data_IF_825938905055
#
_entry.id   IF_825938905055
#
_cell.length_a   1.000
_cell.length_b   1.000
_cell.length_c   1.000
_cell.angle_alpha   90.00
_cell.angle_beta   90.00
_cell.angle_gamma   90.00
#
_symmetry.space_group_name_H-M   'P 1'
#
loop_
_entity.id
_entity.type
_entity.pdbx_description
1 polymer ?
#
# COMPACT_ATOMS: atom_id res chain seq x y z
N UNK A 1 3.14 -25.68 -15.51
CA UNK A 1 1.77 -25.94 -14.27
C UNK A 1 0.63 -25.74 -15.43
N UNK A 2 -0.47 -26.86 -14.82
CA UNK A 2 -1.44 -27.31 -15.41
C UNK A 2 -2.58 -26.22 -15.36
N UNK A 3 -3.21 -25.72 -15.68
CA UNK A 3 -4.94 -24.99 -15.08
C UNK A 3 -5.24 -26.32 -14.28
N UNK A 4 -5.39 -26.86 -14.34
CA UNK A 4 -6.16 -28.03 -13.46
C UNK A 4 -5.46 -28.17 -12.01
N UNK A 5 -4.00 -27.83 -12.24
CA UNK A 5 -3.53 -27.85 -11.20
C UNK A 5 -3.48 -26.74 -10.33
N UNK A 6 -3.82 -25.99 -10.88
CA UNK A 6 -3.81 -24.40 -10.15
C UNK A 6 -5.42 -24.55 -9.31
N UNK A 7 -6.13 -25.15 -10.27
CA UNK A 7 -7.84 -25.27 -9.51
C UNK A 7 -7.39 -26.49 -8.41
N UNK A 8 -6.72 -27.33 -8.43
CA UNK A 8 -6.87 -28.07 -7.44
C UNK A 8 -5.90 -27.78 -5.55
N UNK A 9 -5.35 -26.73 -6.16
CA UNK A 9 -4.38 -26.19 -5.53
C UNK A 9 -5.31 -25.42 -4.80
N UNK A 10 -6.14 -24.57 -5.37
CA UNK A 10 -7.21 -23.35 -5.09
C UNK A 10 -7.67 -23.80 -4.19
N UNK A 11 -8.60 -25.03 -4.63
CA UNK A 11 -9.36 -25.86 -4.08
C UNK A 11 -9.16 -26.16 -2.68
N UNK A 12 -8.10 -27.00 -2.37
CA UNK A 12 -6.86 -26.90 -1.28
C UNK A 12 -6.71 -25.84 -0.40
N UNK A 13 -6.54 -24.42 -0.61
CA UNK A 13 -6.25 -23.34 -0.06
C UNK A 13 -7.63 -22.46 0.61
N UNK A 14 -8.97 -22.99 -0.41
CA UNK A 14 -10.15 -22.54 0.10
C UNK A 14 -10.42 -23.34 1.28
N UNK A 15 -10.17 -24.78 1.23
CA UNK A 15 -10.41 -25.60 2.44
C UNK A 15 -9.63 -25.26 3.89
N UNK A 16 -8.49 -25.04 3.59
CA UNK A 16 -7.89 -24.59 4.75
C UNK A 16 -8.20 -23.09 5.12
N UNK A 17 -8.57 -22.31 4.14
CA UNK A 17 -9.17 -21.27 4.65
C UNK A 17 -10.43 -21.07 5.40
N UNK A 18 -11.17 -21.74 5.09
CA UNK A 18 -12.72 -22.47 5.49
C UNK A 18 -12.07 -23.01 7.32
N UNK A 19 -11.48 -24.14 7.30
CA UNK A 19 -10.73 -24.15 8.00
C UNK A 19 -10.32 -23.70 9.50
N UNK A 20 -9.43 -22.30 9.34
CA UNK A 20 -9.56 -21.27 9.87
C UNK A 20 -10.65 -20.90 10.09
N UNK A 21 -11.21 -20.19 9.37
CA UNK A 21 -12.56 -19.37 9.53
C UNK A 21 -13.41 -20.21 10.90
N UNK A 22 -13.48 -21.29 10.55
CA UNK A 22 -14.13 -22.30 11.75
C UNK A 22 -13.68 -22.58 13.05
N UNK A 23 -12.49 -22.62 12.99
CA UNK A 23 -11.47 -22.15 14.38
C UNK A 23 -11.75 -20.80 14.98
N UNK A 24 -12.73 -19.55 14.33
CA UNK A 24 -13.02 -18.77 15.34
C UNK A 24 -14.32 -18.55 16.10
N UNK A 25 -14.97 -19.84 15.57
CA UNK A 25 -16.57 -19.63 16.48
C UNK A 25 -15.95 -20.43 17.84
N UNK A 26 -15.29 -20.95 18.32
CA UNK A 26 -15.30 -21.96 19.99
C UNK A 26 -14.53 -21.21 20.89
N UNK A 27 -13.59 -19.81 20.51
CA UNK A 27 -13.09 -19.28 21.33
C UNK A 27 -13.25 -18.46 22.16
N UNK A 28 -14.28 -18.41 23.14
CA UNK A 28 -15.20 -17.47 24.18
C UNK A 28 -14.15 -17.08 25.19
N UNK A 29 -12.78 -17.07 25.23
CA UNK A 29 -11.75 -16.80 26.60
C UNK A 29 -10.50 -15.95 25.94
N UNK A 30 -10.40 -15.47 27.14
CA UNK A 30 -9.62 -14.01 26.81
C UNK A 30 -7.98 -14.46 26.71
N UNK A 31 -7.53 -15.05 25.75
CA UNK A 31 -6.07 -15.59 25.22
C UNK A 31 -6.09 -14.55 24.09
N UNK A 32 -6.72 -13.97 23.50
CA UNK A 32 -7.59 -14.05 22.20
C UNK A 32 -6.36 -13.20 21.65
N UNK A 33 -5.58 -12.13 21.97
CA UNK A 33 -4.80 -11.55 21.00
C UNK A 33 -4.14 -12.15 20.28
N UNK A 34 -3.08 -12.98 20.68
CA UNK A 34 -1.82 -13.44 19.56
C UNK A 34 -2.61 -14.66 19.22
N UNK A 35 -2.89 -15.20 19.81
CA UNK A 35 -3.66 -16.57 18.77
C UNK A 35 -4.77 -16.01 17.78
N UNK A 36 -5.35 -14.69 17.84
CA UNK A 36 -6.01 -14.21 16.70
C UNK A 36 -5.52 -13.77 15.49
N UNK A 37 -4.12 -12.86 16.42
CA UNK A 37 -3.22 -12.39 14.93
C UNK A 37 -2.24 -13.22 14.45
N UNK A 38 -2.02 -14.58 15.03
CA UNK A 38 -1.02 -15.39 14.24
C UNK A 38 -1.63 -16.40 13.15
N UNK A 39 -3.24 -16.10 13.35
CA UNK A 39 -4.29 -17.10 13.13
C UNK A 39 -4.76 -15.92 11.38
N UNK A 40 -4.96 -14.49 11.84
CA UNK A 40 -4.62 -13.50 10.33
C UNK A 40 -3.90 -13.71 9.80
N UNK A 41 -2.52 -13.62 10.19
CA UNK A 41 -1.26 -13.94 9.15
C UNK A 41 -1.33 -14.79 8.57
N UNK A 42 -1.67 -16.39 9.12
CA UNK A 42 -2.04 -17.23 8.27
C UNK A 42 -3.56 -17.16 7.16
N UNK A 43 -4.01 -16.30 7.79
CA UNK A 43 -5.16 -16.36 6.30
C UNK A 43 -4.98 -15.59 5.62
N UNK A 44 -3.60 -14.50 5.55
CA UNK A 44 -2.95 -13.33 4.86
C UNK A 44 -2.03 -14.61 3.65
N UNK A 45 -1.25 -15.07 4.48
CA UNK A 45 -0.31 -16.16 3.50
C UNK A 45 -0.81 -17.08 2.96
N UNK A 46 -1.78 -17.90 3.15
CA UNK A 46 -2.75 -18.50 2.12
C UNK A 46 -3.52 -17.68 1.16
N UNK A 47 -3.74 -16.61 1.46
CA UNK A 47 -3.99 -15.58 -0.03
C UNK A 47 -3.15 -15.26 -0.50
N UNK A 48 -1.74 -14.96 -0.17
CA UNK A 48 -0.83 -14.68 -0.87
C UNK A 48 -0.48 -15.95 -1.77
N UNK A 49 -0.14 -17.09 -1.76
CA UNK A 49 -0.41 -18.25 -2.07
C UNK A 49 -1.49 -18.51 -3.60
N UNK A 50 -2.45 -17.99 -3.01
CA UNK A 50 -3.79 -17.58 -4.53
C UNK A 50 -3.40 -16.36 -5.36
N UNK A 51 -3.06 -15.63 -4.65
CA UNK A 51 -2.76 -14.46 -5.46
C UNK A 51 -1.11 -15.33 -6.45
N UNK A 52 -0.28 -15.64 -5.74
CA UNK A 52 0.72 -16.02 -7.24
C UNK A 52 0.23 -16.95 -7.85
N UNK A 53 -0.40 -18.02 -7.68
CA UNK A 53 -1.55 -19.35 -8.04
C UNK A 53 -1.95 -18.24 -9.47
N UNK A 54 -2.86 -17.16 -9.36
CA UNK A 54 -3.49 -16.89 -10.69
C UNK A 54 -2.99 -15.67 -11.36
N UNK A 55 -1.78 -15.02 -10.61
CA UNK A 55 -1.60 -13.38 -11.19
C UNK A 55 -1.06 -14.00 -12.85
N UNK A 56 -0.02 -15.17 -12.88
CA UNK A 56 0.28 -15.45 -14.07
C UNK A 56 -0.93 -15.45 -15.49
N UNK A 57 -2.04 -16.35 -14.71
CA UNK A 57 -3.16 -16.14 -15.83
C UNK A 57 -3.98 -15.34 -16.18
N UNK A 58 -3.63 -13.98 -15.70
CA UNK A 58 -4.39 -12.68 -15.57
C UNK A 58 -3.60 -12.35 -17.24
N UNK A 59 -2.46 -12.16 -17.43
CA UNK A 59 -1.73 -12.05 -18.77
C UNK A 59 -1.54 -12.44 -20.21
N UNK A 60 -1.55 -14.08 -19.72
CA UNK A 60 -1.74 -15.06 -20.76
C UNK A 60 -2.32 -15.47 -22.25
N UNK A 61 -1.88 -15.75 -23.07
CA UNK A 61 -2.74 -16.18 -24.19
C UNK A 61 -3.99 -17.47 -24.07
N UNK A 62 -4.60 -17.39 -22.94
CA UNK A 62 -5.42 -18.45 -22.32
C UNK A 62 -6.95 -17.87 -22.77
N UNK A 63 -7.68 -19.14 -22.87
CA UNK A 63 -9.09 -19.52 -23.11
C UNK A 63 -9.62 -18.03 -22.51
N UNK A 64 -10.70 -17.31 -22.85
CA UNK A 64 -11.06 -16.03 -22.78
C UNK A 64 -11.96 -15.91 -20.79
N UNK A 65 -12.34 -17.30 -20.88
CA UNK A 65 -13.18 -17.41 -19.56
C UNK A 65 -12.10 -18.06 -18.68
N UNK A 66 -10.77 -18.34 -18.89
CA UNK A 66 -10.16 -19.14 -17.49
C UNK A 66 -9.44 -17.89 -17.19
N UNK A 67 -8.88 -16.76 -18.17
CA UNK A 67 -8.46 -15.03 -17.63
C UNK A 67 -9.59 -14.58 -16.74
N UNK A 68 -10.79 -14.49 -17.21
CA UNK A 68 -11.32 -13.78 -16.35
C UNK A 68 -11.86 -14.13 -15.08
N UNK A 69 -11.64 -15.95 -14.89
CA UNK A 69 -11.68 -16.19 -13.57
C UNK A 69 -10.80 -15.99 -13.04
N UNK A 70 -9.25 -16.33 -13.48
CA UNK A 70 -8.59 -15.85 -12.75
C UNK A 70 -8.22 -14.30 -12.24
N UNK A 71 -8.26 -13.31 -12.80
CA UNK A 71 -8.07 -11.90 -12.70
C UNK A 71 -9.71 -11.77 -11.60
N UNK A 72 -10.17 -12.28 -11.56
CA UNK A 72 -11.95 -12.20 -10.32
C UNK A 72 -11.00 -12.86 -8.97
N UNK A 73 -10.71 -13.88 -9.10
CA UNK A 73 -10.28 -14.18 -7.91
C UNK A 73 -8.75 -13.41 -6.96
N UNK A 74 -7.93 -13.14 -8.35
CA UNK A 74 -6.66 -11.76 -8.10
C UNK A 74 -7.63 -10.67 -7.32
N UNK A 75 -8.72 -10.38 -7.99
CA UNK A 75 -9.31 -8.75 -7.28
C UNK A 75 -9.68 -9.16 -6.15
N UNK A 76 -10.97 -10.23 -5.91
CA UNK A 76 -11.28 -10.74 -4.31
C UNK A 76 -10.29 -10.90 -3.53
N UNK A 77 -9.10 -11.64 -4.16
CA UNK A 77 -8.04 -12.20 -3.32
C UNK A 77 -6.95 -10.93 -2.38
N UNK A 78 -6.93 -9.63 -3.31
CA UNK A 78 -6.16 -8.87 -2.99
C UNK A 78 -7.25 -7.85 -2.06
N UNK A 79 -7.84 -7.23 -2.52
CA UNK A 79 -8.82 -6.51 -1.62
C UNK A 79 -9.24 -7.01 0.09
N UNK A 80 -9.23 -8.75 -0.04
CA UNK A 80 -9.31 -8.83 1.06
C UNK A 80 -8.02 -9.30 1.95
N UNK A 81 -7.03 -8.89 1.34
CA UNK A 81 -5.26 -9.08 1.85
C UNK A 81 -5.12 -7.24 2.47
N UNK A 82 -5.65 -6.45 1.66
CA UNK A 82 -5.65 -5.23 2.03
C UNK A 82 -6.24 -4.86 3.44
N UNK A 83 -7.85 -5.04 3.15
CA UNK A 83 -9.04 -5.34 4.16
C UNK A 83 -8.34 -5.76 5.71
N UNK A 84 -7.99 -7.13 5.77
CA UNK A 84 -7.40 -7.84 6.75
C UNK A 84 -5.69 -6.97 7.31
N UNK A 85 -4.91 -7.04 6.10
CA UNK A 85 -3.93 -5.57 6.88
C UNK A 85 -4.23 -4.81 7.54
N UNK A 86 -5.50 -3.63 6.73
CA UNK A 86 -6.09 -2.69 7.71
C UNK A 86 -6.42 -3.01 9.17
N UNK A 87 -7.30 -3.96 9.36
CA UNK A 87 -8.00 -4.32 10.08
C UNK A 87 -6.61 -4.79 11.88
N UNK A 88 -5.59 -5.73 11.15
CA UNK A 88 -4.64 -5.68 11.64
C UNK A 88 -3.78 -4.63 12.29
N UNK A 89 -3.86 -3.40 11.74
CA UNK A 89 -2.96 -2.40 12.07
C UNK A 89 -3.47 -1.71 13.44
N UNK A 90 -4.29 -2.36 14.24
CA UNK A 90 -4.72 -1.63 15.68
C UNK A 90 -3.85 -2.79 16.82
N UNK A 91 -3.48 -3.96 16.43
CA UNK A 91 -3.41 -5.01 16.90
C UNK A 91 -2.40 -5.10 18.00
N UNK A 92 -1.04 -5.26 16.97
CA UNK A 92 0.08 -5.00 17.17
C UNK A 92 1.42 -3.85 16.93
N UNK A 93 2.07 -3.42 17.24
CA UNK A 93 3.13 -2.20 16.76
C UNK A 93 4.05 -2.79 15.72
N UNK A 94 4.33 -4.27 16.05
CA UNK A 94 5.50 -4.79 15.76
C UNK A 94 4.99 -5.98 14.21
N UNK A 95 3.83 -6.54 14.26
CA UNK A 95 3.66 -6.74 13.04
C UNK A 95 3.67 -6.22 11.42
N UNK A 96 3.59 -5.06 11.97
CA UNK A 96 3.71 -4.08 10.98
C UNK A 96 5.06 -4.21 9.88
N UNK A 97 6.23 -5.08 10.05
CA UNK A 97 7.06 -5.31 9.26
C UNK A 97 6.91 -6.46 8.33
N UNK A 98 5.80 -7.29 8.94
CA UNK A 98 5.55 -8.79 8.17
C UNK A 98 4.80 -8.53 6.71
N UNK A 99 3.97 -7.61 6.48
CA UNK A 99 3.00 -7.35 5.38
C UNK A 99 3.31 -6.09 4.76
N UNK A 100 4.97 -6.07 4.94
CA UNK A 100 4.26 -4.81 3.68
C UNK A 100 4.95 -5.41 2.17
N UNK A 101 5.19 -6.71 2.32
CA UNK A 101 5.05 -7.30 0.91
C UNK A 101 3.36 -7.66 0.49
N UNK A 102 3.40 -7.93 1.40
CA UNK A 102 1.58 -8.76 1.11
C UNK A 102 0.47 -7.76 0.70
N UNK A 103 1.03 -6.36 1.50
CA UNK A 103 -0.16 -5.19 1.00
C UNK A 103 0.60 -4.55 -0.64
N UNK A 104 2.28 -4.61 -1.10
CA UNK A 104 2.70 -4.14 -2.00
C UNK A 104 2.12 -5.17 -3.14
N UNK A 105 1.84 -6.43 -2.88
CA UNK A 105 1.63 -7.45 -3.74
C UNK A 105 0.86 -7.11 -4.52
N UNK A 106 -0.54 -6.96 -3.44
CA UNK A 106 -1.92 -7.21 -3.61
C UNK A 106 -2.32 -5.94 -4.08
N UNK A 107 -1.88 -4.42 -3.71
CA UNK A 107 -2.02 -3.54 -4.37
C UNK A 107 -1.38 -3.33 -5.93
N UNK A 108 -0.17 -3.78 -6.19
CA UNK A 108 0.15 -4.33 -7.90
C UNK A 108 -0.70 -4.94 -8.52
N UNK A 109 -1.17 -6.11 -7.79
CA UNK A 109 -2.52 -7.33 -8.15
C UNK A 109 -3.07 -5.95 -8.61
N UNK A 110 -3.86 -5.61 -8.05
CA UNK A 110 -5.02 -5.23 -8.28
C UNK A 110 -5.09 -3.90 -9.50
N UNK A 111 -4.01 -2.84 -9.41
CA UNK A 111 -3.10 -1.98 -10.43
C UNK A 111 -2.77 -2.55 -11.74
N UNK A 112 -2.45 -4.11 -12.00
CA UNK A 112 -2.38 -4.82 -12.85
C UNK A 112 -3.45 -5.55 -13.50
N UNK A 113 -4.33 -6.04 -12.89
CA UNK A 113 -5.61 -6.62 -13.49
C UNK A 113 -6.20 -5.20 -13.89
N UNK A 114 -6.13 -4.07 -13.33
CA UNK A 114 -7.17 -3.22 -13.92
C UNK A 114 -6.72 -2.54 -15.54
N UNK A 115 -5.63 -2.68 -15.39
CA UNK A 115 -4.53 -2.41 -16.62
C UNK A 115 -4.86 -2.80 -17.59
N UNK A 116 -4.87 -4.68 -17.60
CA UNK A 116 -5.13 -5.56 -18.13
C UNK A 116 -6.62 -5.74 -18.33
N UNK A 117 -7.70 -5.25 -17.97
CA UNK A 117 -8.83 -5.01 -17.99
C UNK A 117 -9.36 -4.20 -19.11
N UNK A 118 -8.72 -3.04 -19.10
CA UNK A 118 -9.22 -1.85 -19.51
C UNK A 118 -9.35 -2.25 -21.07
N UNK A 119 -7.63 -2.84 -21.76
CA UNK A 119 -7.50 -2.74 -23.07
C UNK A 119 -8.38 -4.15 -23.62
N UNK A 120 -9.81 -4.69 -22.99
CA UNK A 120 -10.28 -5.73 -23.77
C UNK A 120 -12.00 -5.65 -23.37
N UNK A 121 -12.98 -5.06 -24.67
CA UNK A 121 -14.30 -4.77 -24.06
C UNK A 121 -15.08 -5.34 -23.87
N UNK A 122 -14.96 -6.95 -23.52
CA UNK A 122 -15.38 -7.95 -22.89
C UNK A 122 -15.72 -8.13 -21.63
N UNK A 123 -15.24 -7.50 -20.86
CA UNK A 123 -15.09 -7.54 -19.69
C UNK A 123 -15.76 -6.50 -18.47
N UNK A 124 -16.95 -6.35 -19.18
CA UNK A 124 -17.98 -5.45 -18.17
C UNK A 124 -18.18 -5.13 -17.04
N UNK A 125 -18.12 -6.48 -16.65
CA UNK A 125 -18.30 -7.31 -15.00
C UNK A 125 -16.86 -6.95 -14.12
N UNK A 126 -16.08 -7.10 -14.70
CA UNK A 126 -14.49 -6.91 -13.99
C UNK A 126 -14.64 -5.24 -13.95
N UNK A 127 -14.91 -4.61 -14.76
CA UNK A 127 -14.72 -3.19 -15.11
C UNK A 127 -15.28 -2.41 -13.84
N UNK A 128 -16.66 -3.17 -13.40
CA UNK A 128 -17.49 -2.28 -12.84
C UNK A 128 -16.84 -3.32 -11.09
N UNK A 129 -16.12 -3.99 -11.02
CA UNK A 129 -15.89 -4.31 -9.68
C UNK A 129 -14.64 -3.70 -9.70
N UNK A 130 -13.90 -3.53 -10.63
CA UNK A 130 -12.91 -2.57 -10.55
C UNK A 130 -13.27 -0.69 -9.73
N UNK A 131 -14.50 -0.62 -9.90
CA UNK A 131 -15.18 0.62 -9.36
C UNK A 131 -14.51 0.44 -7.55
N UNK A 132 -13.66 1.93 -7.58
CA UNK A 132 -13.60 2.07 -5.99
C UNK A 132 -12.08 1.23 -5.61
N UNK A 133 -11.39 1.06 -7.06
CA UNK A 133 -9.82 0.54 -6.81
C UNK A 133 -8.93 1.73 -6.15
N UNK A 134 -9.36 2.59 -6.50
CA UNK A 134 -8.47 3.71 -6.11
C UNK A 134 -8.39 3.79 -4.42
N UNK A 135 -9.62 3.52 -3.64
CA UNK A 135 -9.82 3.27 -2.37
C UNK A 135 -8.72 2.01 -1.93
N UNK A 136 -9.07 1.18 -2.23
CA UNK A 136 -7.83 -0.19 -2.17
C UNK A 136 -6.06 0.77 -2.01
N UNK A 137 -5.89 0.84 -3.35
CA UNK A 137 -5.03 1.69 -3.34
C UNK A 137 -4.09 2.81 -2.41
N UNK A 138 -4.99 3.63 -2.31
CA UNK A 138 -4.62 4.42 -1.34
C UNK A 138 -4.69 4.47 -0.09
N UNK A 139 -5.63 2.91 0.53
CA UNK A 139 -5.59 2.70 1.95
C UNK A 139 -3.98 1.72 1.92
N UNK A 140 -4.04 0.92 0.77
CA UNK A 140 -2.26 0.40 0.36
C UNK A 140 -1.25 1.53 0.42
N UNK A 141 -1.25 2.65 0.12
CA UNK A 141 -0.14 3.64 0.45
C UNK A 141 -0.16 3.97 1.84
N UNK A 142 -1.35 4.46 1.88
CA UNK A 142 -1.65 4.92 3.45
C UNK A 142 -0.39 3.93 4.62
N UNK A 143 -1.28 2.68 4.79
CA UNK A 143 -0.25 2.09 5.29
C UNK A 143 1.02 1.52 4.95
N UNK A 144 1.56 1.87 4.10
CA UNK A 144 3.19 1.47 3.89
C UNK A 144 3.62 2.59 4.18
N UNK A 145 3.37 3.94 3.91
CA UNK A 145 3.76 5.33 4.34
C UNK A 145 3.92 5.07 6.07
N UNK A 146 2.63 4.33 7.01
CA UNK A 146 2.98 4.38 8.43
C UNK A 146 4.00 3.31 8.38
N UNK A 147 4.53 2.32 7.80
CA UNK A 147 5.30 1.04 7.37
C UNK A 147 6.94 1.98 7.85
N UNK A 148 6.46 2.77 6.95
CA UNK A 148 8.02 3.82 6.41
C UNK A 148 8.15 4.69 7.38
N UNK A 149 7.04 5.21 8.06
CA UNK A 149 7.29 6.31 9.51
C UNK A 149 8.09 5.50 10.61
N UNK A 150 7.37 4.34 10.97
CA UNK A 150 7.87 3.63 11.83
C UNK A 150 9.18 2.74 11.96
N UNK A 151 9.66 2.19 10.62
CA UNK A 151 10.63 1.62 10.66
C UNK A 151 11.99 2.22 9.94
N UNK A 152 11.50 2.68 9.52
CA UNK A 152 12.51 4.15 8.29
C UNK A 152 12.94 3.29 6.96
N UNK A 153 12.37 1.88 6.54
CA UNK A 153 12.34 1.65 5.14
C UNK A 153 11.62 1.35 4.47
N UNK A 154 11.73 1.00 3.26
CA UNK A 154 10.14 0.78 2.26
C UNK A 154 10.07 1.72 1.60
N UNK A 155 10.79 2.93 1.61
CA UNK A 155 10.52 3.71 0.16
C UNK A 155 10.71 3.27 -1.19
N UNK A 156 11.27 2.28 -1.87
CA UNK A 156 10.92 1.71 -3.25
C UNK A 156 9.69 1.34 -3.38
N UNK A 157 9.36 0.40 -1.93
CA UNK A 157 7.81 0.14 -2.44
C UNK A 157 6.50 1.21 -2.66
N UNK A 158 6.83 2.53 -2.07
CA UNK A 158 5.78 3.79 -2.01
C UNK A 158 5.82 4.22 -2.98
N UNK A 159 7.00 4.24 -3.99
CA UNK A 159 7.44 5.10 -5.06
C UNK A 159 6.71 3.96 -6.01
N UNK A 160 6.85 2.71 -6.10
CA UNK A 160 6.33 1.90 -7.04
C UNK A 160 5.32 1.52 -6.86
N UNK A 161 3.89 1.87 -5.61
CA UNK A 161 2.79 2.22 -5.81
C UNK A 161 2.64 3.47 -6.20
N UNK A 162 2.92 4.91 -5.68
CA UNK A 162 2.37 5.88 -6.24
C UNK A 162 2.66 5.96 -7.25
N UNK A 163 3.67 5.68 -8.41
CA UNK A 163 3.38 5.71 -9.68
C UNK A 163 2.25 4.32 -10.22
N UNK A 164 2.10 3.30 -9.34
CA UNK A 164 0.87 2.68 -10.16
C UNK A 164 -0.14 3.15 -10.38
N UNK A 165 -0.47 4.22 -9.03
CA UNK A 165 -1.73 4.76 -8.71
C UNK A 165 -1.71 5.84 -9.51
N UNK A 166 -1.08 6.71 -10.14
CA UNK A 166 -0.57 7.73 -11.12
C UNK A 166 -0.94 7.27 -12.52
N UNK A 167 -0.50 5.90 -12.77
CA UNK A 167 -0.96 5.33 -14.48
C UNK A 167 -2.70 5.15 -13.90
N UNK A 168 -3.18 4.41 -12.57
CA UNK A 168 -4.71 3.95 -12.45
C UNK A 168 -5.46 5.37 -12.53
N UNK A 169 -4.77 6.55 -12.11
CA UNK A 169 -5.43 7.34 -12.44
C UNK A 169 -5.72 8.53 -14.28
N UNK A 170 -4.34 8.31 -14.61
CA UNK A 170 -4.38 8.37 -15.83
C UNK A 170 -5.25 7.98 -16.74
N UNK A 171 -5.26 6.53 -16.47
CA UNK A 171 -6.58 5.18 -16.97
C UNK A 171 -7.86 5.45 -16.86
N UNK A 172 -8.34 5.70 -15.47
CA UNK A 172 -9.72 6.17 -14.41
C UNK A 172 -10.30 7.38 -15.35
N UNK A 173 -9.24 8.53 -15.18
CA UNK A 173 -9.95 9.63 -14.70
C UNK A 173 -9.35 10.84 -16.08
N UNK A 174 -8.56 10.37 -16.89
CA UNK A 174 -7.74 10.76 -18.02
C UNK A 174 -7.05 11.83 -17.67
N UNK A 175 -6.46 11.93 -16.65
CA UNK A 175 -5.58 12.77 -16.22
C UNK A 175 -4.32 13.09 -17.23
N UNK A 176 -3.69 14.28 -16.67
CA UNK A 176 -2.42 14.22 -17.09
C UNK A 176 -1.40 13.29 -16.51
N UNK A 177 -0.59 12.98 -17.87
CA UNK A 177 0.75 12.09 -17.41
C UNK A 177 1.76 12.60 -16.86
N UNK A 178 2.32 14.06 -17.06
CA UNK A 178 3.54 14.77 -16.38
C UNK A 178 2.81 15.21 -14.79
N UNK A 179 1.35 15.54 -14.50
CA UNK A 179 0.65 16.04 -13.39
C UNK A 179 0.59 14.81 -12.21
N UNK A 180 0.79 13.59 -12.73
CA UNK A 180 0.44 12.34 -12.11
C UNK A 180 1.41 11.43 -11.33
N UNK A 181 2.53 12.02 -12.56
CA UNK A 181 4.49 11.63 -12.32
C UNK A 181 4.66 12.84 -11.44
N UNK A 182 4.21 14.26 -11.69
CA UNK A 182 4.57 15.15 -10.68
C UNK A 182 3.80 14.26 -8.66
N UNK A 183 2.74 14.29 -9.29
CA UNK A 183 2.16 13.52 -7.60
C UNK A 183 2.59 12.48 -6.70
N UNK A 184 2.64 11.49 -8.11
CA UNK A 184 3.84 10.12 -7.27
C UNK A 184 5.14 10.81 -7.10
N UNK A 185 5.87 11.72 -7.24
CA UNK A 185 7.27 11.92 -6.84
C UNK A 185 6.55 12.65 -5.50
N UNK A 186 6.09 13.80 -5.52
CA UNK A 186 5.74 14.64 -4.04
C UNK A 186 5.22 13.21 -3.10
N UNK A 187 4.44 12.77 -3.36
CA UNK A 187 3.82 11.86 -2.47
C UNK A 187 5.35 11.09 -1.61
N UNK A 188 6.52 10.64 -2.74
CA UNK A 188 7.88 9.76 -1.62
C UNK A 188 8.43 10.73 -0.88
N UNK A 189 8.23 12.14 -1.53
CA UNK A 189 9.40 13.22 -0.54
C UNK A 189 8.37 13.89 0.65
N UNK A 190 7.33 13.31 0.00
CA UNK A 190 6.32 14.04 1.76
C UNK A 190 6.93 12.99 2.90
N UNK A 191 6.71 11.79 2.52
CA UNK A 191 7.22 10.88 3.13
C UNK A 191 8.78 10.77 3.99
N UNK A 192 9.55 11.54 2.78
CA UNK A 192 11.12 11.46 3.17
C UNK A 192 10.99 12.51 4.17
N UNK A 193 10.32 13.99 3.46
CA UNK A 193 10.06 14.94 5.25
C UNK A 193 9.65 14.52 6.49
N UNK A 194 8.75 13.87 6.12
CA UNK A 194 7.76 13.03 7.71
C UNK A 194 9.01 12.49 8.14
N UNK A 195 9.74 11.82 7.59
CA UNK A 195 10.83 10.77 8.45
C UNK A 195 11.62 11.72 9.39
N UNK A 196 12.80 12.63 8.38
CA UNK A 196 13.48 13.39 8.93
C UNK A 196 12.79 14.31 9.62
N UNK A 197 11.43 14.85 9.87
CA UNK A 197 11.47 15.51 10.75
C UNK A 197 11.00 14.88 12.18
N UNK A 198 10.56 13.81 12.47
CA UNK A 198 10.26 13.12 13.61
C UNK A 198 11.58 12.51 13.95
N UNK A 199 13.26 12.14 13.90
CA UNK A 199 14.07 12.26 13.93
C UNK A 199 14.56 12.82 14.93
N UNK A 200 15.29 12.41 16.41
CA UNK A 200 15.18 13.68 17.78
C UNK A 200 16.76 13.97 17.50
N UNK A 201 17.65 13.49 16.63
CA UNK A 201 18.70 13.99 16.01
C UNK A 201 18.90 15.12 14.73
N UNK A 202 17.79 14.42 14.61
CA UNK A 202 17.70 15.85 12.74
C UNK A 202 17.52 17.14 13.59
N UNK A 203 18.21 18.01 13.48
CA UNK A 203 18.69 19.50 13.60
C UNK A 203 18.17 20.04 12.49
N UNK A 204 17.67 19.40 11.39
CA UNK A 204 17.50 19.98 10.53
C UNK A 204 16.00 21.03 10.22
N UNK A 205 15.99 22.22 10.89
CA UNK A 205 14.99 23.20 10.89
C UNK A 205 14.63 23.50 9.39
N UNK A 206 14.96 23.24 8.28
CA UNK A 206 14.35 22.63 7.18
C UNK A 206 13.34 22.10 6.88
N UNK A 207 14.00 20.57 7.46
CA UNK A 207 13.20 18.88 7.28
C UNK A 207 11.75 19.15 8.33
N UNK A 208 11.49 20.04 9.63
CA UNK A 208 10.50 20.05 10.21
C UNK A 208 10.12 21.68 9.67
N UNK A 209 10.77 22.61 9.50
CA UNK A 209 9.23 23.26 8.71
C UNK A 209 9.07 23.00 7.13
N UNK A 210 9.33 22.08 6.30
CA UNK A 210 8.97 21.36 5.16
C UNK A 210 7.86 20.56 5.41
N UNK A 211 8.14 19.89 6.83
CA UNK A 211 7.20 19.14 7.68
C UNK A 211 6.05 19.83 7.53
N UNK A 212 5.85 20.92 8.48
CA UNK A 212 5.25 21.45 9.03
C UNK A 212 4.16 22.33 8.10
N UNK A 213 4.90 22.62 6.66
CA UNK A 213 4.11 22.89 5.27
C UNK A 213 3.29 22.32 4.67
N UNK A 214 3.69 20.51 5.01
CA UNK A 214 2.86 19.79 4.37
C UNK A 214 1.75 19.10 5.11
N UNK A 215 1.98 19.08 6.24
CA UNK A 215 1.02 18.53 7.36
C UNK A 215 0.27 19.58 8.46
N UNK A 216 0.87 20.63 8.16
CA UNK A 216 -0.23 21.83 8.65
C UNK A 216 -0.12 22.24 10.04
N UNK A 217 0.65 21.37 10.73
CA UNK A 217 0.45 21.44 12.12
C UNK A 217 0.97 22.62 12.65
N UNK A 218 0.22 23.55 13.05
CA UNK A 218 0.89 24.66 14.37
C UNK A 218 1.10 23.97 15.44
N UNK A 219 2.45 23.69 15.51
CA UNK A 219 3.32 23.79 16.57
C UNK A 219 3.09 24.88 17.54
N UNK A 220 2.45 24.73 18.36
CA UNK A 220 2.53 25.65 19.46
C UNK A 220 3.41 25.14 20.29
N UNK A 221 4.66 26.00 20.51
CA UNK A 221 5.70 25.75 21.52
C UNK A 221 4.65 25.70 22.64
N UNK A 222 4.90 24.39 23.39
CA UNK A 222 4.28 24.43 24.67
C UNK A 222 5.20 23.20 25.53
N UNK A 223 5.55 23.82 26.59
CA UNK A 223 6.37 23.16 27.75
C UNK A 223 5.93 21.93 27.96
N UNK A 224 7.05 21.17 28.25
CA UNK A 224 6.72 19.86 28.92
C UNK A 224 5.58 19.45 29.85
N UNK A 225 4.73 19.02 29.56
CA UNK A 225 4.02 17.98 30.17
C UNK A 225 3.07 17.17 29.57
N UNK A 226 3.28 15.25 29.68
CA UNK A 226 2.40 14.13 30.05
C UNK A 226 0.86 14.97 29.40
N UNK A 227 0.69 13.80 28.71
CA UNK A 227 -0.38 12.86 28.53
C UNK A 227 -1.51 12.68 27.17
N UNK A 228 -2.10 11.62 26.74
CA UNK A 228 -3.00 11.14 26.28
C UNK A 228 -3.30 11.57 24.40
N UNK A 229 -3.32 10.78 23.45
CA UNK A 229 -3.53 10.49 22.31
C UNK A 229 -5.34 11.11 22.06
N UNK A 230 -5.65 11.66 21.10
CA UNK A 230 -6.28 11.49 20.12
C UNK A 230 -6.26 11.85 18.36
N UNK A 231 -7.04 11.16 17.74
CA UNK A 231 -7.30 11.08 16.62
C UNK A 231 -7.33 12.81 16.27
N UNK A 232 -6.45 13.15 15.12
CA UNK A 232 -6.97 14.19 14.35
C UNK A 232 -6.59 13.67 12.49
N UNK A 233 -7.68 12.75 12.21
CA UNK A 233 -7.41 13.12 10.71
C UNK A 233 -8.67 13.15 9.69
N UNK A 234 -9.93 13.81 10.10
CA UNK A 234 -11.11 13.87 9.22
C UNK A 234 -11.05 14.92 8.24
N UNK A 235 -10.47 16.06 8.14
CA UNK A 235 -10.56 17.26 7.03
C UNK A 235 -9.85 17.96 6.08
N UNK A 236 -9.36 17.20 5.63
CA UNK A 236 -8.34 17.87 4.57
C UNK A 236 -8.30 17.26 3.28
N UNK A 237 -9.36 16.70 2.99
CA UNK A 237 -9.26 16.66 1.04
C UNK A 237 -9.78 17.69 0.44
N UNK A 238 -9.97 18.45 0.53
CA UNK A 238 -10.03 19.69 -0.62
C UNK A 238 -10.01 20.99 -0.74
N UNK A 239 -8.25 20.94 -0.30
CA UNK A 239 -7.00 22.51 -0.59
C UNK A 239 -5.55 21.86 -0.66
N UNK A 240 -5.72 20.33 -0.97
CA UNK A 240 -4.51 20.02 -1.58
C UNK A 240 -4.06 19.96 -2.94
N UNK A 241 -5.38 19.82 -3.79
CA UNK A 241 -5.31 20.05 -5.34
C UNK A 241 -4.79 21.32 -5.77
N UNK A 242 -4.34 22.16 -5.34
CA UNK A 242 -3.93 23.26 -6.03
C UNK A 242 -3.03 24.00 -4.87
N UNK A 243 -1.71 23.16 -4.41
CA UNK A 243 -0.39 23.66 -3.63
C UNK A 243 0.46 22.88 -4.78
N UNK A 244 1.17 23.91 -5.49
CA UNK A 244 2.56 23.61 -6.47
C UNK A 244 4.25 23.94 -5.49
N UNK A 245 4.18 22.90 -4.97
CA UNK A 245 5.19 23.09 -4.52
C UNK A 245 6.96 23.18 -5.27
N UNK A 246 7.16 24.27 -4.62
CA UNK A 246 8.34 25.03 -5.15
C UNK A 246 9.64 24.73 -4.04
N UNK A 247 9.66 23.33 -4.29
CA UNK A 247 10.91 23.27 -2.99
C UNK A 247 12.41 23.14 -3.99
N UNK A 248 13.27 23.81 -4.16
CA UNK A 248 14.28 24.38 -4.92
C UNK A 248 15.11 24.52 -3.73
N UNK A 249 15.77 23.57 -3.02
CA UNK A 249 16.60 23.59 -1.90
C UNK A 249 17.92 24.68 -1.82
N UNK A 250 18.12 25.57 -0.89
CA UNK A 250 18.54 26.68 -0.82
C UNK A 250 20.23 25.40 -1.05
N UNK A 251 20.65 26.98 -1.86
CA UNK A 251 21.91 26.20 -2.70
C UNK A 251 23.34 25.94 -1.00
N UNK A 252 23.30 24.48 -1.15
CA UNK A 252 24.19 23.75 -0.34
C UNK A 252 23.49 22.84 0.38
N UNK A 253 22.43 22.76 0.33
CA UNK A 253 21.76 22.00 1.39
C UNK A 253 21.41 20.79 0.89
N UNK A 254 21.79 20.38 -0.55
CA UNK A 254 21.94 19.38 -0.93
C UNK A 254 23.21 18.27 -1.24
N UNK A 255 24.05 18.56 -0.36
CA UNK A 255 25.64 17.83 -0.02
C UNK A 255 25.28 17.13 1.43
N UNK A 256 24.69 18.03 2.22
CA UNK A 256 25.27 17.38 3.96
C UNK A 256 23.96 16.57 3.70
N UNK A 257 22.79 16.54 3.31
CA UNK A 257 21.08 15.73 3.34
C UNK A 257 21.09 14.82 2.28
N UNK A 258 22.45 14.09 1.29
CA UNK A 258 22.01 13.51 0.48
C UNK A 258 23.20 12.09 1.21
N UNK A 259 21.79 10.99 1.19
CA UNK A 259 22.15 9.79 1.24
C UNK A 259 22.30 9.32 0.05
N UNK A 260 22.81 9.81 -0.98
CA UNK A 260 23.55 9.17 -2.26
C UNK A 260 22.29 9.20 -3.27
N UNK A 261 22.73 9.13 -4.41
CA UNK A 261 21.66 8.74 -5.55
C UNK A 261 20.09 8.39 -5.18
N UNK A 262 19.23 9.09 -5.28
CA UNK A 262 18.15 8.12 -4.95
C UNK A 262 17.52 7.11 -6.05
N UNK A 263 18.48 7.05 -7.55
CA UNK A 263 18.52 5.59 -7.82
C UNK A 263 18.55 4.52 -7.60
N UNK A 264 20.30 4.67 -6.66
CA UNK A 264 20.82 3.64 -5.47
C UNK A 264 19.71 3.17 -4.50
N UNK A 265 18.75 4.10 -4.39
CA UNK A 265 17.75 3.59 -3.70
C UNK A 265 16.27 2.98 -4.62
N UNK A 266 16.20 3.07 -5.58
CA UNK A 266 15.35 2.43 -6.37
C UNK A 266 15.65 1.18 -6.72
N UNK A 267 16.87 0.83 -7.47
CA UNK A 267 17.73 -0.15 -7.98
C UNK A 267 18.34 -1.24 -7.26
N UNK A 268 18.84 -0.80 -6.11
CA UNK A 268 19.53 -2.04 -5.06
C UNK A 268 19.13 -3.13 -4.34
N UNK A 269 18.50 -4.13 -5.43
CA UNK A 269 18.17 -5.55 -5.06
C UNK A 269 17.63 -6.20 -5.70
N UNK A 270 17.95 -5.87 -6.97
CA UNK A 270 17.34 -7.56 -8.03
C UNK A 270 18.71 -7.74 -8.50
N UNK A 271 19.52 -8.72 -8.16
CA UNK A 271 20.17 -9.91 -8.34
C UNK A 271 19.59 -11.14 -7.61
#
# INVERSE_FOLDING_TARGET
MSHEDVLSYDDQIHAGLKDIALCNADTGTTETTGLGFTKAVLDIQLRQFLLLLHVPFTTGAENGSRRTSSRLSCLSTATTIIDKCRALSGVEQNAISLFRSDILRSALTLCQVFVTCQSLDQERLLRRLTEGLDEYVDAALSRLGDNITQLGTGYTYDWYISAARGLLKTMTTRSDVRGEQKCAVDEVIKQYYKVLALQENASSPFAKEAYRKIYGLQYKDADVTQHQGQSILNNFDADLANMTFDLDPPDGAAEEFFFGDPAVWTFENIW
#
